data_IF_229436749823
#
_entry.id   IF_229436749823
#
_cell.length_a   1.000
_cell.length_b   1.000
_cell.length_c   1.000
_cell.angle_alpha   90.00
_cell.angle_beta   90.00
_cell.angle_gamma   90.00
#
_symmetry.space_group_name_H-M   'P 1'
#
loop_
_entity.id
_entity.type
_entity.pdbx_description
1 polymer ?
#
# COMPACT_ATOMS: atom_id res chain seq x y z
N UNK A 1 -4.54 5.35 17.96
CA UNK A 1 -3.89 6.00 17.09
C UNK A 1 -4.52 5.27 15.37
N UNK A 2 -3.98 4.38 15.09
CA UNK A 2 -4.53 3.40 13.84
C UNK A 2 -5.77 3.02 13.71
N UNK A 3 -6.89 2.40 15.05
CA UNK A 3 -8.36 2.21 15.21
C UNK A 3 -9.01 3.29 15.04
N UNK A 4 -8.62 4.25 15.72
CA UNK A 4 -9.00 6.06 15.51
C UNK A 4 -9.24 6.41 14.00
N UNK A 5 -8.00 6.38 13.30
CA UNK A 5 -8.16 7.01 12.04
C UNK A 5 -8.85 5.74 11.08
N UNK A 6 -8.73 4.55 11.55
CA UNK A 6 -9.83 3.64 10.56
C UNK A 6 -11.17 3.48 10.76
N UNK A 7 -11.57 3.99 11.91
CA UNK A 7 -13.14 4.21 12.32
C UNK A 7 -13.37 5.97 11.48
N UNK A 8 -12.63 6.42 11.80
CA UNK A 8 -12.58 7.88 11.01
C UNK A 8 -12.81 7.63 9.23
N UNK A 9 -11.98 6.61 8.79
CA UNK A 9 -12.41 6.92 7.41
C UNK A 9 -13.29 6.27 7.17
N UNK A 10 -13.58 4.75 7.51
CA UNK A 10 -14.39 3.91 7.54
C UNK A 10 -16.16 5.05 7.14
N UNK A 11 -16.09 5.61 8.08
CA UNK A 11 -17.11 6.49 8.48
C UNK A 11 -17.64 7.29 6.86
N UNK A 12 -16.67 8.02 7.03
CA UNK A 12 -16.83 8.82 5.79
C UNK A 12 -17.12 8.07 4.31
N UNK A 13 -16.14 7.11 4.08
CA UNK A 13 -16.29 6.43 3.39
C UNK A 13 -18.01 5.75 2.97
N UNK A 14 -18.15 5.58 4.19
CA UNK A 14 -19.91 4.90 4.21
C UNK A 14 -20.71 6.24 4.23
N UNK A 15 -20.66 7.10 4.62
CA UNK A 15 -21.49 8.46 4.55
C UNK A 15 -21.41 8.68 2.87
N UNK A 16 -20.31 8.63 2.61
CA UNK A 16 -20.06 9.06 0.76
C UNK A 16 -20.87 8.31 0.05
N UNK A 17 -21.17 6.81 0.18
CA UNK A 17 -21.87 6.13 -0.19
C UNK A 17 -20.75 5.27 -1.44
N UNK A 18 -19.32 5.34 -0.84
CA UNK A 18 -18.34 4.52 -1.54
C UNK A 18 -18.65 3.36 -1.14
N UNK A 19 -18.55 2.17 -1.89
CA UNK A 19 -18.28 0.79 -1.41
C UNK A 19 -16.76 0.34 -1.24
N UNK A 20 -16.07 -0.59 -0.77
CA UNK A 20 -14.42 -1.28 -1.10
C UNK A 20 -15.18 -2.50 -1.15
N UNK A 21 -13.87 -2.92 -1.95
CA UNK A 21 -13.99 -4.52 -2.23
C UNK A 21 -12.61 -4.99 -1.47
N UNK A 22 -13.70 -5.88 -0.07
CA UNK A 22 -12.52 -6.15 0.57
C UNK A 22 -11.63 -7.08 0.54
N UNK A 23 -11.27 -7.55 -0.77
CA UNK A 23 -10.24 -8.38 -1.48
C UNK A 23 -9.01 -7.66 -1.68
N UNK A 24 -9.34 -6.25 -2.00
CA UNK A 24 -8.44 -5.47 -2.18
C UNK A 24 -7.90 -4.67 -1.25
N UNK A 25 -8.40 -4.55 0.25
CA UNK A 25 -7.92 -3.33 1.36
C UNK A 25 -6.73 -5.00 1.73
N UNK A 26 -6.16 -4.20 2.06
CA UNK A 26 -5.25 -4.08 3.29
C UNK A 26 -5.01 -3.60 5.00
N UNK A 27 -5.62 -4.47 5.82
CA UNK A 27 -6.14 -3.81 7.53
C UNK A 27 -4.58 -4.63 8.42
N UNK A 28 -3.97 -3.72 9.13
CA UNK A 28 -3.08 -4.29 10.06
C UNK A 28 -2.05 -5.08 9.73
N UNK A 29 -1.18 -4.46 8.36
CA UNK A 29 -0.18 -5.14 7.95
C UNK A 29 1.28 -4.01 8.19
N UNK A 30 2.21 -5.09 8.74
CA UNK A 30 3.66 -4.24 9.02
C UNK A 30 4.63 -3.51 7.85
N UNK A 31 4.34 -3.94 6.70
CA UNK A 31 4.58 -3.62 5.77
C UNK A 31 3.49 -3.43 4.58
N UNK A 32 3.29 -2.85 3.60
CA UNK A 32 2.37 -2.52 2.44
C UNK A 32 3.16 -2.36 1.29
N UNK A 33 2.59 -2.70 -0.20
CA UNK A 33 2.74 -1.94 -1.27
C UNK A 33 1.96 -1.09 -1.62
N UNK A 34 2.61 0.09 -1.73
CA UNK A 34 1.99 1.61 -2.23
C UNK A 34 2.17 2.40 -3.44
N UNK A 35 1.61 2.25 -4.38
CA UNK A 35 2.15 3.36 -5.54
C UNK A 35 3.40 2.60 -6.21
N UNK A 36 3.54 1.50 -6.13
CA UNK A 36 5.24 1.12 -6.67
C UNK A 36 6.42 0.95 -5.48
N UNK A 37 5.68 1.19 -4.36
CA UNK A 37 6.94 1.44 -3.20
C UNK A 37 6.28 0.52 -2.31
N UNK A 38 7.75 -0.38 -1.31
CA UNK A 38 7.31 -0.90 -0.35
C UNK A 38 7.55 -0.03 1.22
N UNK A 39 6.24 0.18 1.68
CA UNK A 39 6.22 1.18 2.85
C UNK A 39 6.32 0.17 4.29
N UNK A 40 7.64 0.62 4.98
CA UNK A 40 7.08 -0.14 6.13
C UNK A 40 7.64 0.65 7.64
N UNK A 41 7.83 -0.08 8.83
CA UNK A 41 8.45 0.69 10.05
C UNK A 41 9.89 1.23 9.77
N UNK A 42 10.76 0.57 9.07
CA UNK A 42 11.62 1.31 8.67
C UNK A 42 12.33 2.48 7.51
N UNK A 43 10.25 2.73 6.64
CA UNK A 43 10.73 3.91 6.05
C UNK A 43 10.11 3.37 4.44
N UNK A 44 10.14 4.27 3.42
CA UNK A 44 10.10 4.05 2.66
C UNK A 44 11.21 3.51 1.21
N UNK A 45 10.23 1.92 0.46
CA UNK A 45 11.70 1.46 -0.32
C UNK A 45 10.91 1.70 -1.40
N UNK A 46 12.21 1.46 -2.61
CA UNK A 46 11.32 1.51 -3.95
C UNK A 46 11.27 -0.45 -4.38
N UNK A 47 9.99 -0.70 -4.69
CA UNK A 47 9.53 -1.97 -5.30
C UNK A 47 11.09 -2.51 -6.02
N UNK A 48 11.48 -3.62 -5.40
CA UNK A 48 12.21 -4.79 -6.63
C UNK A 48 11.95 -4.64 -8.14
N UNK A 49 10.78 -4.64 -7.92
CA UNK A 49 10.07 -4.58 -9.60
C UNK A 49 10.29 -3.44 -10.54
N UNK A 50 10.68 -2.33 -9.81
CA UNK A 50 10.49 -0.82 -10.73
C UNK A 50 12.13 -1.13 -11.11
N UNK A 51 12.86 -1.71 -10.83
CA UNK A 51 14.40 -1.61 -10.45
C UNK A 51 15.04 -3.10 -11.54
N UNK A 52 13.54 -4.03 -11.67
CA UNK A 52 14.19 -5.40 -12.75
C UNK A 52 14.60 -5.10 -13.59
N UNK A 53 13.80 -4.57 -14.55
CA UNK A 53 14.56 -3.97 -15.49
C UNK A 53 15.90 -3.79 -16.43
N UNK A 54 16.60 -3.00 -15.21
CA UNK A 54 17.39 -2.70 -15.10
C UNK A 54 18.52 -3.65 -14.48
N UNK A 55 18.43 -4.16 -13.52
CA UNK A 55 19.02 -5.07 -12.71
C UNK A 55 19.46 -6.88 -14.05
N UNK A 56 18.52 -7.34 -14.63
CA UNK A 56 18.00 -8.03 -15.86
C UNK A 56 18.64 -7.45 -17.05
N UNK A 57 19.35 -6.43 -17.08
CA UNK A 57 20.15 -5.67 -18.46
C UNK A 57 20.57 -6.69 -18.53
N UNK A 58 21.35 -7.49 -19.72
CA UNK A 58 22.15 -8.23 -20.18
C UNK A 58 23.35 -7.11 -20.97
N UNK A 59 24.68 -7.45 -20.43
CA UNK A 59 25.46 -5.91 -21.21
C UNK A 59 25.54 -6.66 -22.92
N UNK A 60 25.57 -5.29 -23.48
CA UNK A 60 25.54 -4.97 -24.97
C UNK A 60 26.48 -5.95 -25.41
#
# INVERSE_FOLDING_TARGET
EHITHLDKVLTVIKESGITLSLVKCHFFYSSILLLGHKVSRLGLSTHKEKVKAIIDLLPP
#
